data_IF_809170834685
#
_entry.id   IF_809170834685
#
_cell.length_a   1.000
_cell.length_b   1.000
_cell.length_c   1.000
_cell.angle_alpha   90.00
_cell.angle_beta   90.00
_cell.angle_gamma   90.00
#
_symmetry.space_group_name_H-M   'P 1'
#
loop_
_entity.id
_entity.type
_entity.pdbx_description
1 polymer ?
#
# COMPACT_ATOMS: atom_id res chain seq x y z
N UNK A 1 -15.61 -34.55 -69.80
CA UNK A 1 -15.92 -33.75 -68.81
C UNK A 1 -14.00 -33.63 -67.64
N UNK A 2 -13.12 -33.49 -68.57
CA UNK A 2 -12.54 -31.74 -68.24
C UNK A 2 -13.01 -31.20 -66.60
N UNK A 3 -11.90 -30.91 -66.19
CA UNK A 3 -10.76 -30.11 -66.19
C UNK A 3 -10.30 -29.29 -64.74
N UNK A 4 -9.51 -29.75 -64.20
CA UNK A 4 -8.06 -28.47 -64.10
C UNK A 4 -8.31 -27.73 -63.24
N UNK A 5 -7.36 -26.68 -62.39
CA UNK A 5 -6.56 -25.70 -61.88
C UNK A 5 -7.46 -25.28 -60.51
N UNK A 6 -6.90 -24.62 -59.66
CA UNK A 6 -5.65 -23.49 -59.55
C UNK A 6 -4.59 -23.47 -58.74
N UNK A 7 -3.34 -23.69 -58.98
CA UNK A 7 -2.49 -23.25 -58.19
C UNK A 7 -2.59 -20.99 -58.31
N UNK A 8 -1.97 -20.56 -57.76
CA UNK A 8 -1.51 -18.95 -57.00
C UNK A 8 -0.75 -18.93 -55.88
N UNK A 9 0.10 -18.63 -55.82
CA UNK A 9 1.31 -17.37 -55.48
C UNK A 9 1.35 -16.37 -54.15
N UNK A 10 2.21 -16.73 -53.11
CA UNK A 10 3.32 -15.87 -53.05
C UNK A 10 3.38 -14.32 -53.40
N UNK A 11 3.99 -13.90 -52.40
CA UNK A 11 3.87 -12.41 -52.31
C UNK A 11 4.34 -11.71 -50.91
N UNK A 12 5.15 -12.76 -50.45
CA UNK A 12 5.53 -11.20 -49.36
C UNK A 12 6.42 -9.90 -50.09
N UNK A 13 6.26 -9.21 -49.45
CA UNK A 13 6.52 -7.24 -49.77
C UNK A 13 6.80 -6.94 -48.41
N UNK A 14 8.55 -6.95 -48.15
CA UNK A 14 9.24 -6.17 -47.09
C UNK A 14 9.05 -5.02 -47.05
N UNK A 15 8.38 -4.27 -46.19
CA UNK A 15 8.25 -2.89 -45.79
C UNK A 15 9.84 -2.39 -44.61
N UNK A 16 10.61 -2.00 -45.43
CA UNK A 16 11.65 -1.34 -44.70
C UNK A 16 11.07 0.09 -44.54
N UNK A 17 10.61 0.33 -42.68
CA UNK A 17 10.79 1.59 -42.68
C UNK A 17 12.81 1.89 -41.57
N UNK A 18 13.00 3.10 -42.77
CA UNK A 18 13.58 3.24 -42.08
C UNK A 18 13.72 4.76 -40.95
N UNK A 19 14.72 4.49 -39.84
CA UNK A 19 14.87 5.41 -38.60
C UNK A 19 16.28 6.11 -39.01
N UNK A 20 15.70 7.85 -39.05
CA UNK A 20 16.68 8.45 -38.50
C UNK A 20 16.06 10.03 -38.24
N UNK A 21 15.36 10.66 -37.10
CA UNK A 21 15.76 12.23 -37.29
C UNK A 21 16.26 12.33 -35.50
N UNK A 22 17.43 12.22 -35.35
CA UNK A 22 18.08 13.11 -34.35
C UNK A 22 17.82 14.21 -33.95
N UNK A 23 16.84 15.19 -33.53
CA UNK A 23 16.95 16.60 -33.17
C UNK A 23 17.82 16.33 -31.38
N UNK A 24 18.39 17.48 -31.69
CA UNK A 24 19.60 17.97 -30.59
C UNK A 24 18.93 18.65 -29.76
N UNK A 25 18.85 18.54 -28.48
CA UNK A 25 18.03 19.35 -26.88
C UNK A 25 19.40 20.37 -26.68
N UNK A 26 19.38 21.72 -26.18
CA UNK A 26 20.14 22.59 -25.94
C UNK A 26 20.37 22.56 -24.53
N UNK A 27 21.67 22.80 -24.49
CA UNK A 27 22.82 22.59 -22.88
C UNK A 27 22.22 23.96 -21.97
N UNK A 28 21.27 23.44 -20.96
CA UNK A 28 21.00 24.78 -19.98
C UNK A 28 22.11 24.48 -19.09
N UNK A 29 22.51 25.30 -18.46
CA UNK A 29 23.42 26.30 -18.03
C UNK A 29 23.51 26.04 -16.24
N UNK A 30 24.53 25.02 -15.47
CA UNK A 30 24.42 25.35 -14.20
C UNK A 30 24.93 26.64 -13.73
N UNK A 31 23.88 27.06 -12.21
CA UNK A 31 24.72 28.27 -11.72
C UNK A 31 24.45 27.29 -10.30
N UNK A 32 25.51 27.19 -9.90
CA UNK A 32 25.66 27.20 -8.21
C UNK A 32 25.94 28.79 -7.82
N UNK A 33 24.51 28.28 -6.61
CA UNK A 33 24.51 28.87 -5.87
C UNK A 33 24.84 28.73 -4.18
N UNK A 34 25.92 29.36 -3.67
CA UNK A 34 26.56 29.22 -2.28
C UNK A 34 25.71 28.82 -0.65
N UNK A 35 26.25 27.66 -0.50
CA UNK A 35 25.65 27.55 0.70
C UNK A 35 25.46 28.56 2.25
N UNK A 36 24.21 28.71 2.81
CA UNK A 36 24.49 29.59 3.85
C UNK A 36 23.51 28.44 5.36
N UNK A 37 24.32 28.10 6.08
CA UNK A 37 24.51 27.53 7.08
C UNK A 37 23.66 28.39 8.08
N UNK A 38 22.53 28.39 8.37
CA UNK A 38 22.07 28.77 9.78
C UNK A 38 21.64 27.50 10.14
N UNK A 39 21.99 27.16 11.78
CA UNK A 39 21.90 26.33 12.95
C UNK A 39 20.65 26.81 13.40
N UNK A 40 19.41 25.79 13.00
CA UNK A 40 18.28 25.76 14.02
C UNK A 40 18.04 25.08 14.76
N UNK A 41 18.83 24.73 16.02
CA UNK A 41 18.57 24.15 17.72
C UNK A 41 16.87 23.72 17.46
N UNK A 42 16.64 22.42 16.79
CA UNK A 42 15.30 21.96 17.12
C UNK A 42 15.75 20.83 18.68
N UNK A 43 14.99 20.91 18.99
CA UNK A 43 14.49 20.55 20.71
C UNK A 43 14.28 18.61 19.48
N UNK A 44 15.03 18.05 20.17
CA UNK A 44 14.64 16.26 19.53
C UNK A 44 13.24 15.83 20.00
N UNK A 45 12.32 15.63 19.63
CA UNK A 45 11.17 14.89 19.81
C UNK A 45 11.88 13.63 19.72
N UNK A 46 11.98 12.88 20.58
CA UNK A 46 12.33 11.94 21.07
C UNK A 46 12.04 10.83 19.88
N UNK A 47 12.61 10.77 18.78
CA UNK A 47 12.58 9.96 17.60
C UNK A 47 12.93 8.34 18.79
N UNK A 48 11.85 7.38 19.11
CA UNK A 48 11.93 6.34 19.79
C UNK A 48 12.42 5.60 18.42
N UNK A 49 13.49 4.88 18.81
CA UNK A 49 14.22 4.21 17.25
C UNK A 49 13.20 2.27 17.44
N UNK A 50 12.39 2.98 17.02
CA UNK A 50 11.27 1.07 17.18
C UNK A 50 12.09 0.77 15.99
N UNK A 51 12.67 -0.26 16.52
CA UNK A 51 13.24 -1.34 16.00
C UNK A 51 12.06 -2.10 14.71
N UNK A 52 12.51 -2.47 13.70
CA UNK A 52 12.20 -3.36 12.47
C UNK A 52 11.40 -4.25 13.39
N UNK A 53 9.62 -4.83 12.77
CA UNK A 53 8.77 -5.48 13.62
C UNK A 53 9.47 -6.71 13.09
N UNK A 54 9.08 -7.69 13.87
CA UNK A 54 10.38 -9.19 13.37
C UNK A 54 8.70 -9.66 12.37
N UNK A 55 9.81 -10.42 11.34
CA UNK A 55 8.82 -10.88 10.20
C UNK A 55 8.02 -11.84 10.18
N UNK A 56 6.64 -11.76 10.12
CA UNK A 56 6.26 -12.55 10.01
C UNK A 56 6.39 -14.02 8.87
N UNK A 57 6.49 -15.09 9.23
CA UNK A 57 6.47 -16.45 8.22
C UNK A 57 4.95 -16.96 8.18
N UNK A 58 3.62 -16.81 8.89
CA UNK A 58 2.44 -17.42 8.20
C UNK A 58 1.36 -15.74 8.44
N UNK A 59 0.31 -16.74 7.04
CA UNK A 59 -0.51 -15.70 7.35
C UNK A 59 -1.44 -15.42 8.53
N UNK A 60 -2.03 -16.83 9.44
CA UNK A 60 -2.04 -16.08 10.48
C UNK A 60 -0.95 -15.11 12.07
N UNK A 61 0.13 -15.14 11.32
CA UNK A 61 0.68 -14.44 12.18
C UNK A 61 0.77 -12.88 11.67
N UNK A 62 0.50 -12.75 10.70
CA UNK A 62 0.66 -11.46 9.86
C UNK A 62 -0.72 -10.93 10.05
N UNK A 63 -2.34 -11.48 10.24
CA UNK A 63 -2.96 -11.24 11.11
C UNK A 63 -3.21 -10.89 12.42
N UNK A 64 -2.35 -11.40 12.94
CA UNK A 64 -2.23 -11.51 14.25
C UNK A 64 -1.72 -9.73 14.86
N UNK A 65 -0.36 -9.59 13.96
CA UNK A 65 0.58 -8.46 13.87
C UNK A 65 -0.16 -7.49 13.47
N UNK A 66 -1.20 -7.52 12.05
CA UNK A 66 -1.77 -6.50 12.08
C UNK A 66 -3.06 -6.02 12.94
N UNK A 67 -3.51 -6.96 13.49
CA UNK A 67 -4.80 -6.34 14.33
C UNK A 67 -3.90 -5.73 15.70
N UNK A 68 -2.82 -6.12 16.14
CA UNK A 68 -1.55 -5.14 17.06
C UNK A 68 -1.27 -4.12 16.84
N UNK A 69 -1.03 -3.40 15.12
CA UNK A 69 -0.93 -2.60 15.05
C UNK A 69 -2.43 -1.46 14.72
N UNK A 70 -3.42 -2.21 15.01
CA UNK A 70 -4.42 -1.79 14.59
C UNK A 70 -5.31 -0.74 16.32
N UNK A 71 -4.80 -1.85 16.84
CA UNK A 71 -4.98 -1.68 18.93
C UNK A 71 -4.29 -0.17 19.01
N UNK A 72 -2.62 -0.38 18.04
CA UNK A 72 -1.63 0.63 19.32
C UNK A 72 -2.10 1.59 18.28
N UNK A 73 -3.09 1.61 16.69
CA UNK A 73 -2.96 2.73 16.46
C UNK A 73 -4.49 3.67 16.47
N UNK A 74 -5.57 3.05 17.39
CA UNK A 74 -6.23 3.44 17.84
C UNK A 74 -6.31 4.32 19.21
N UNK A 75 -4.98 3.57 19.82
CA UNK A 75 -4.97 4.27 21.40
C UNK A 75 -3.96 5.73 21.36
N UNK A 76 -3.33 5.17 20.14
CA UNK A 76 -2.58 6.71 19.56
C UNK A 76 -3.59 7.35 18.95
N UNK A 77 -4.58 7.52 18.27
CA UNK A 77 -5.55 8.43 17.88
C UNK A 77 -6.25 8.74 19.14
N UNK A 78 -6.81 7.97 19.97
CA UNK A 78 -7.73 8.62 21.11
C UNK A 78 -6.70 9.05 21.77
N UNK A 79 -5.39 9.14 22.03
CA UNK A 79 -4.42 9.85 22.69
C UNK A 79 -4.59 11.24 22.11
N UNK A 80 -4.46 11.64 20.89
CA UNK A 80 -4.34 12.33 20.38
C UNK A 80 -5.15 13.63 20.14
N UNK A 81 -6.54 12.46 20.16
CA UNK A 81 -8.04 13.16 20.40
C UNK A 81 -8.39 13.79 21.72
N UNK A 82 -7.68 12.87 23.08
CA UNK A 82 -7.65 13.60 24.19
C UNK A 82 -6.84 14.65 24.11
N UNK A 83 -5.86 15.31 23.56
CA UNK A 83 -4.78 16.22 23.80
C UNK A 83 -5.25 17.53 23.02
N UNK A 84 -5.84 17.14 21.78
CA UNK A 84 -6.34 18.53 21.52
C UNK A 84 -7.91 18.81 22.16
N UNK A 85 -8.11 18.15 22.79
CA UNK A 85 -9.19 18.63 23.66
C UNK A 85 -9.16 19.20 24.60
N UNK A 86 -7.96 18.96 25.77
CA UNK A 86 -7.41 19.47 26.62
C UNK A 86 -6.99 20.80 26.13
N UNK A 87 -6.32 21.00 24.95
CA UNK A 87 -6.20 22.15 24.22
C UNK A 87 -6.82 23.20 24.34
N UNK A 88 -7.80 22.87 23.77
CA UNK A 88 -9.18 23.50 23.34
C UNK A 88 -9.60 24.21 24.62
N UNK A 89 -9.40 23.03 25.69
CA UNK A 89 -10.11 23.77 26.77
C UNK A 89 -9.10 24.29 27.81
N UNK A 90 -8.39 24.45 27.47
CA UNK A 90 -7.14 25.49 28.27
C UNK A 90 -6.40 26.63 27.58
N UNK A 91 -7.34 26.79 26.17
CA UNK A 91 -6.72 28.34 25.38
C UNK A 91 -7.62 29.47 25.88
N UNK A 92 -8.35 29.23 26.95
CA UNK A 92 -9.73 30.31 27.15
C UNK A 92 -9.22 31.09 28.75
N UNK A 93 -8.12 30.57 29.25
CA UNK A 93 -8.19 31.38 30.92
C UNK A 93 -6.34 32.13 30.96
N UNK A 94 -6.18 33.04 29.64
CA UNK A 94 -5.41 34.17 29.96
C UNK A 94 -5.19 35.14 27.93
N UNK A 95 -5.80 36.33 28.54
CA UNK A 95 -5.58 37.53 29.17
C UNK A 95 -6.56 38.26 28.67
N UNK A 96 -6.97 38.87 29.87
CA UNK A 96 -7.35 40.28 29.31
C UNK A 96 -6.78 41.47 30.63
N UNK A 97 -5.54 42.16 29.73
CA UNK A 97 -5.13 43.02 30.46
C UNK A 97 -4.34 44.18 29.07
N UNK A 98 -5.43 44.68 28.97
CA UNK A 98 -5.32 46.37 27.71
C UNK A 98 -4.68 46.93 27.98
N UNK A 99 -3.24 46.89 27.01
CA UNK A 99 -3.04 48.50 26.31
C UNK A 99 -2.85 48.42 25.09
N UNK A 100 -2.62 49.55 24.85
CA UNK A 100 -2.80 49.99 22.66
C UNK A 100 -1.43 50.25 22.39
N UNK A 101 -1.03 50.25 20.67
CA UNK A 101 -0.60 51.00 19.96
C UNK A 101 0.70 50.31 19.31
N UNK A 102 1.37 50.02 18.55
CA UNK A 102 2.27 50.50 16.97
C UNK A 102 2.01 49.03 15.99
N UNK A 103 1.93 49.56 14.59
CA UNK A 103 1.77 49.10 13.54
C UNK A 103 3.27 48.34 12.93
N UNK A 104 3.23 47.45 12.87
CA UNK A 104 4.27 46.71 11.85
C UNK A 104 3.86 45.58 10.56
N UNK A 105 4.42 45.40 9.58
CA UNK A 105 3.84 45.02 8.52
C UNK A 105 3.71 43.82 8.28
N UNK A 106 2.95 43.20 7.48
CA UNK A 106 3.35 41.39 7.36
C UNK A 106 3.75 40.84 6.48
N UNK A 107 5.00 40.04 7.72
CA UNK A 107 5.60 39.05 6.44
C UNK A 107 4.93 37.91 6.46
N UNK A 108 4.98 36.99 5.44
CA UNK A 108 4.17 35.97 4.60
C UNK A 108 5.51 34.82 5.11
N UNK A 109 4.99 34.27 6.16
CA UNK A 109 6.03 33.08 6.21
C UNK A 109 5.17 31.90 6.23
N UNK A 110 5.46 31.14 5.49
CA UNK A 110 4.49 30.06 4.37
C UNK A 110 5.40 28.63 5.33
N UNK A 111 5.28 28.67 6.50
CA UNK A 111 6.19 27.44 7.38
C UNK A 111 5.35 26.38 7.47
N UNK A 112 6.01 25.30 6.18
CA UNK A 112 5.52 23.71 5.80
C UNK A 112 5.83 23.41 7.45
N UNK A 113 4.70 22.59 7.68
CA UNK A 113 4.39 21.81 8.58
C UNK A 113 4.55 20.37 8.61
N UNK A 114 5.31 19.65 9.73
CA UNK A 114 5.35 18.23 9.18
C UNK A 114 4.36 17.85 9.29
N UNK A 115 4.33 16.11 8.38
CA UNK A 115 3.09 15.55 7.80
C UNK A 115 2.80 14.85 9.59
N UNK A 116 1.46 15.35 10.36
CA UNK A 116 0.70 15.08 11.56
C UNK A 116 0.09 16.39 12.45
N UNK A 117 0.25 17.51 11.09
CA UNK A 117 -0.94 18.45 12.13
C UNK A 117 -2.43 18.02 12.05
N UNK A 118 -2.96 17.46 13.07
CA UNK A 118 -4.13 17.03 12.96
C UNK A 118 -5.35 17.62 11.90
N UNK A 119 -5.34 16.52 10.82
CA UNK A 119 -6.46 16.59 9.98
C UNK A 119 -8.08 16.51 10.66
N UNK A 120 -8.47 17.37 9.98
CA UNK A 120 -10.04 17.64 10.74
C UNK A 120 -10.77 16.77 9.63
N UNK A 121 -10.15 16.11 9.08
CA UNK A 121 -11.23 15.28 7.88
C UNK A 121 -10.78 13.55 8.01
N UNK A 122 -11.79 12.50 7.73
CA UNK A 122 -11.86 10.99 7.91
C UNK A 122 -10.32 11.00 7.78
N UNK A 123 -9.81 9.69 8.46
CA UNK A 123 -8.91 9.26 8.57
C UNK A 123 -8.88 7.90 7.64
N UNK A 124 -7.66 7.89 6.25
CA UNK A 124 -7.88 6.76 5.61
C UNK A 124 -6.45 5.47 5.99
N UNK A 125 -7.08 4.61 6.09
CA UNK A 125 -5.50 3.75 6.28
C UNK A 125 -5.63 2.92 5.32
N UNK A 126 -4.80 2.05 5.33
CA UNK A 126 -4.79 0.75 4.40
C UNK A 126 -3.71 -0.12 4.70
N UNK A 127 -4.66 -1.24 5.03
CA UNK A 127 -4.45 -3.04 5.36
C UNK A 127 -3.63 -3.56 4.16
N UNK A 128 -2.63 -4.48 3.85
CA UNK A 128 -2.28 -5.63 3.02
C UNK A 128 -1.82 -6.67 4.15
N UNK A 129 -3.11 -7.64 4.41
CA UNK A 129 -3.07 -8.79 4.54
C UNK A 129 -2.44 -9.90 3.50
N UNK A 130 -1.54 -10.95 3.29
CA UNK A 130 -0.81 -11.69 3.06
C UNK A 130 -1.71 -12.75 2.72
N UNK A 131 -2.35 -13.07 1.28
CA UNK A 131 -3.20 -14.22 1.10
C UNK A 131 -2.85 -15.35 1.56
N UNK A 132 -3.17 -16.76 1.45
CA UNK A 132 -3.31 -18.19 1.84
C UNK A 132 -3.12 -18.71 0.68
N UNK A 133 -1.86 -19.88 0.23
CA UNK A 133 -1.66 -20.09 -0.74
C UNK A 133 -2.94 -20.90 -1.03
N UNK A 134 -3.27 -20.95 -2.80
CA UNK A 134 -4.37 -21.37 -2.97
C UNK A 134 -4.13 -22.86 -4.07
N UNK A 135 -2.60 -22.81 -4.03
CA UNK A 135 -1.61 -23.80 -5.45
C UNK A 135 -2.59 -25.07 -4.58
N UNK A 136 -3.64 -25.58 -5.06
CA UNK A 136 -3.53 -27.47 -5.48
C UNK A 136 -2.95 -27.10 -6.56
N UNK A 137 -2.06 -28.36 -6.42
CA UNK A 137 -0.78 -28.45 -7.72
C UNK A 137 -1.96 -29.25 -8.45
N UNK A 138 -1.13 -29.20 -10.42
CA UNK A 138 -1.93 -29.36 -11.05
C UNK A 138 -2.99 -31.20 -10.95
N UNK A 139 -2.47 -31.69 -9.97
CA UNK A 139 -3.00 -32.96 -9.56
C UNK A 139 -3.46 -33.10 -8.32
N UNK A 140 -4.27 -32.07 -7.74
CA UNK A 140 -5.11 -31.81 -6.74
C UNK A 140 -4.31 -31.55 -4.93
N UNK A 141 -3.16 -31.63 -5.37
CA UNK A 141 -2.15 -31.73 -3.85
C UNK A 141 -2.22 -30.16 -3.66
N UNK A 142 -3.04 -30.04 -2.42
CA UNK A 142 -3.33 -28.51 -2.08
C UNK A 142 -1.47 -28.39 -1.27
N UNK A 143 -1.53 -26.86 -1.34
CA UNK A 143 0.42 -26.60 -0.62
C UNK A 143 0.46 -27.42 0.56
N UNK A 144 1.65 -27.92 0.91
CA UNK A 144 2.07 -28.24 2.08
C UNK A 144 1.73 -27.65 3.08
N UNK A 145 1.77 -26.48 3.53
CA UNK A 145 1.62 -25.28 4.24
C UNK A 145 0.48 -24.50 3.55
N UNK A 146 -0.63 -24.29 4.41
CA UNK A 146 -1.54 -23.18 3.50
C UNK A 146 -1.81 -22.03 3.75
N UNK A 147 -1.10 -22.17 5.12
CA UNK A 147 -0.91 -20.93 6.45
C UNK A 147 0.57 -20.25 6.23
N UNK A 148 1.46 -20.63 5.18
CA UNK A 148 3.07 -20.10 5.05
C UNK A 148 2.48 -18.55 3.99
N UNK A 149 3.13 -18.17 4.35
CA UNK A 149 3.51 -16.80 3.25
C UNK A 149 4.10 -16.77 2.42
N UNK A 150 3.42 -17.04 1.46
CA UNK A 150 4.17 -16.39 0.01
C UNK A 150 4.23 -16.11 -0.97
N UNK A 151 4.96 -15.46 -1.71
CA UNK A 151 4.95 -14.98 -3.02
C UNK A 151 3.48 -15.40 -4.10
N UNK A 152 2.55 -14.68 -3.87
CA UNK A 152 1.32 -14.40 -4.60
C UNK A 152 1.23 -14.00 -6.20
N UNK A 153 0.51 -15.10 -6.73
CA UNK A 153 0.83 -14.63 -8.22
C UNK A 153 -0.92 -14.89 -8.65
N UNK A 154 -1.11 -13.95 -9.62
CA UNK A 154 -2.94 -13.60 -9.77
C UNK A 154 -3.34 -14.99 -10.30
N UNK A 155 -2.34 -15.72 -11.28
CA UNK A 155 -3.27 -16.90 -11.49
C UNK A 155 -3.47 -18.00 -10.42
N UNK A 156 -3.27 -17.42 -8.86
CA UNK A 156 -3.41 -18.99 -7.86
C UNK A 156 -5.06 -18.42 -7.62
N UNK A 157 -5.55 -17.35 -8.24
CA UNK A 157 -6.74 -17.27 -8.29
C UNK A 157 -7.55 -17.53 -8.94
N UNK A 158 -8.07 -18.68 -9.95
CA UNK A 158 -8.74 -18.56 -10.83
C UNK A 158 -10.16 -18.12 -11.19
N UNK A 159 -10.72 -18.03 -9.91
CA UNK A 159 -12.17 -17.65 -10.51
C UNK A 159 -11.88 -16.18 -9.85
N UNK A 160 -10.77 -15.59 -9.77
CA UNK A 160 -10.75 -14.01 -9.87
C UNK A 160 -10.99 -13.18 -8.48
N UNK A 161 -11.73 -12.40 -8.90
CA UNK A 161 -12.01 -11.69 -8.05
C UNK A 161 -12.97 -12.04 -6.50
N UNK A 162 -13.56 -12.88 -6.87
CA UNK A 162 -14.99 -13.54 -6.40
C UNK A 162 -14.20 -14.47 -5.35
N UNK A 163 -13.23 -15.43 -6.23
CA UNK A 163 -12.25 -16.34 -5.46
C UNK A 163 -11.30 -15.64 -4.19
N UNK A 164 -10.72 -14.37 -4.63
CA UNK A 164 -10.20 -13.27 -3.98
C UNK A 164 -10.81 -13.30 -3.09
N UNK A 165 -11.94 -12.62 -2.68
CA UNK A 165 -12.48 -11.95 -1.61
C UNK A 165 -13.40 -13.19 -0.74
N UNK A 166 -13.74 -14.48 -1.26
CA UNK A 166 -13.77 -15.78 -0.42
C UNK A 166 -12.46 -15.70 0.42
N UNK A 167 -11.28 -15.93 0.37
CA UNK A 167 -10.59 -15.96 0.68
C UNK A 167 -9.93 -14.92 1.63
N UNK A 168 -10.01 -13.63 1.05
CA UNK A 168 -9.72 -12.72 2.25
C UNK A 168 -10.96 -11.93 3.25
N UNK A 169 -12.15 -12.49 3.10
CA UNK A 169 -12.92 -12.46 3.74
C UNK A 169 -12.68 -12.96 5.53
N UNK A 170 -12.25 -14.25 5.55
CA UNK A 170 -12.06 -14.86 6.96
C UNK A 170 -11.36 -13.90 7.87
N UNK A 171 -10.15 -13.63 7.01
CA UNK A 171 -8.82 -12.81 7.13
C UNK A 171 -9.38 -11.40 7.89
N UNK A 172 -9.74 -11.07 7.16
CA UNK A 172 -10.49 -9.81 7.64
C UNK A 172 -11.78 -10.00 8.96
N UNK A 173 -11.91 -10.84 8.58
CA UNK A 173 -13.03 -11.38 9.82
C UNK A 173 -12.29 -11.52 11.01
N UNK A 174 -11.29 -12.73 11.00
CA UNK A 174 -10.43 -13.19 12.49
C UNK A 174 -9.26 -11.40 12.41
N UNK A 175 -8.95 -10.15 11.67
CA UNK A 175 -8.35 -9.64 11.67
C UNK A 175 -9.14 -8.59 12.76
N UNK A 176 -10.39 -8.27 12.77
CA UNK A 176 -11.71 -7.54 13.09
C UNK A 176 -12.08 -8.38 14.49
N UNK A 177 -11.50 -9.29 15.24
CA UNK A 177 -12.27 -10.01 16.12
C UNK A 177 -11.66 -8.93 17.36
N UNK A 178 -12.30 -8.72 18.61
CA UNK A 178 -12.57 -8.05 19.19
C UNK A 178 -13.41 -6.42 18.76
N UNK A 179 -12.95 -6.15 17.78
CA UNK A 179 -13.95 -4.74 17.29
C UNK A 179 -15.47 -4.90 17.43
N UNK A 180 -16.16 -5.75 17.80
CA UNK A 180 -17.69 -6.15 17.17
C UNK A 180 -17.68 -5.89 15.78
N UNK A 181 -16.89 -6.40 14.66
CA UNK A 181 -17.44 -6.31 13.03
C UNK A 181 -18.76 -6.82 12.60
N UNK A 182 -19.43 -5.51 12.24
CA UNK A 182 -21.40 -6.30 11.27
C UNK A 182 -20.54 -6.20 10.00
N UNK A 183 -20.70 -7.02 9.26
CA UNK A 183 -20.83 -7.24 7.50
C UNK A 183 -22.12 -6.46 6.57
N UNK A 184 -21.62 -5.43 6.23
CA UNK A 184 -22.94 -5.08 6.24
C UNK A 184 -23.57 -5.59 4.36
N UNK A 185 -22.45 -6.02 3.73
CA UNK A 185 -22.33 -6.33 2.45
C UNK A 185 -21.90 -6.22 1.91
N UNK A 186 -21.97 -6.48 0.00
CA UNK A 186 -21.27 -5.48 -1.19
C UNK A 186 -21.80 -4.58 -1.50
N UNK A 187 -20.23 -3.94 -1.95
CA UNK A 187 -20.63 -2.14 -2.25
C UNK A 187 -21.70 -2.55 -3.69
N UNK A 188 -21.80 -3.15 -4.64
CA UNK A 188 -22.33 -3.09 -5.22
C UNK A 188 -23.01 -4.53 -6.27
N UNK A 189 -22.07 -5.46 -6.41
CA UNK A 189 -22.59 -6.68 -7.25
C UNK A 189 -21.47 -7.34 -6.48
N UNK A 190 -22.07 -8.83 -5.88
CA UNK A 190 -21.08 -10.06 -5.10
C UNK A 190 -20.59 -10.16 -6.05
N UNK A 191 -20.48 -10.25 -7.56
CA UNK A 191 -19.70 -10.56 -8.34
C UNK A 191 -18.28 -9.77 -8.72
N UNK A 192 -17.98 -8.76 -7.96
CA UNK A 192 -17.06 -7.92 -7.75
C UNK A 192 -16.22 -7.92 -6.76
N UNK A 193 -16.88 -8.87 -5.82
CA UNK A 193 -16.18 -9.50 -4.44
C UNK A 193 -15.67 -8.17 -3.30
N UNK A 194 -16.22 -7.13 -3.59
CA UNK A 194 -15.96 -5.73 -2.54
C UNK A 194 -16.91 -6.24 -1.38
N UNK A 195 -16.69 -6.15 -0.25
CA UNK A 195 -17.17 -6.23 1.04
C UNK A 195 -17.05 -5.05 1.59
N UNK A 196 -17.69 -4.73 2.44
CA UNK A 196 -18.14 -3.71 3.56
C UNK A 196 -18.29 -4.10 4.60
N UNK A 197 -17.32 -3.82 5.86
CA UNK A 197 -18.05 -4.00 7.43
C UNK A 197 -17.93 -2.77 8.25
N UNK A 198 -18.84 -2.50 9.20
CA UNK A 198 -18.51 -1.78 10.19
C UNK A 198 -17.64 -2.09 11.67
N UNK A 199 -16.72 -1.73 11.66
CA UNK A 199 -15.60 -2.05 13.27
C UNK A 199 -15.72 -0.95 14.43
N UNK A 200 -17.39 -1.24 15.11
CA UNK A 200 -17.42 -0.15 15.55
C UNK A 200 -18.22 1.39 15.02
N UNK A 201 -18.28 2.07 15.85
CA UNK A 201 -19.19 3.24 15.51
C UNK A 201 -18.35 3.84 14.49
N UNK A 202 -17.06 4.23 14.85
CA UNK A 202 -16.26 5.20 13.88
C UNK A 202 -15.38 4.64 12.88
N UNK A 203 -15.81 3.32 12.31
CA UNK A 203 -14.52 2.64 11.35
C UNK A 203 -15.43 1.99 10.42
N UNK A 204 -15.22 1.99 9.21
CA UNK A 204 -15.60 1.16 8.24
C UNK A 204 -14.52 0.62 7.66
N UNK A 205 -14.24 -0.80 6.67
CA UNK A 205 -13.21 -1.50 6.45
C UNK A 205 -14.55 -1.98 5.33
N UNK A 206 -13.51 -1.49 4.24
CA UNK A 206 -13.87 -2.11 2.86
C UNK A 206 -12.43 -3.04 2.36
N UNK A 207 -12.98 -4.25 1.70
CA UNK A 207 -11.70 -5.15 0.90
C UNK A 207 -11.92 -5.85 -0.40
N UNK A 208 -10.92 -5.88 -0.71
CA UNK A 208 -10.76 -6.06 -2.32
C UNK A 208 -10.86 -5.05 -3.02
N UNK A 209 -10.60 -3.70 -3.07
CA UNK A 209 -10.81 -2.74 -3.73
C UNK A 209 -10.16 -3.00 -4.72
N UNK A 210 -10.47 -3.03 -6.05
CA UNK A 210 -9.71 -3.18 -7.18
C UNK A 210 -10.02 -1.60 -8.65
N UNK A 211 -9.31 -1.31 -9.56
CA UNK A 211 -9.45 -0.20 -10.65
C UNK A 211 -10.79 -0.30 -11.23
N UNK A 212 -11.38 -1.36 -11.03
CA UNK A 212 -12.98 -1.77 -11.72
C UNK A 212 -14.22 -0.66 -10.43
N UNK A 213 -13.33 -1.59 -9.09
CA UNK A 213 -14.29 -0.85 -8.26
C UNK A 213 -14.18 0.76 -7.84
N UNK A 214 -13.45 1.29 -7.96
CA UNK A 214 -13.20 2.56 -7.43
C UNK A 214 -14.33 3.37 -7.09
N UNK A 215 -15.30 3.37 -8.63
CA UNK A 215 -16.46 4.29 -8.34
C UNK A 215 -16.99 3.93 -6.99
N UNK A 216 -17.38 2.74 -6.34
CA UNK A 216 -17.94 1.90 -5.31
C UNK A 216 -17.40 2.49 -4.08
N UNK A 217 -16.15 3.06 -4.44
CA UNK A 217 -14.90 3.28 -3.31
C UNK A 217 -15.04 4.97 -2.68
N UNK A 218 -15.45 6.03 -3.86
CA UNK A 218 -16.16 6.71 -4.12
C UNK A 218 -17.14 7.41 -3.74
N UNK A 219 -18.30 6.88 -4.20
CA UNK A 219 -19.43 6.78 -3.71
C UNK A 219 -19.50 6.21 -2.40
N UNK A 220 -19.05 5.26 -1.83
CA UNK A 220 -18.47 5.13 -0.06
C UNK A 220 -18.22 6.36 0.35
N UNK A 221 -17.12 6.90 -0.20
CA UNK A 221 -16.02 7.93 0.83
C UNK A 221 -16.99 9.70 0.93
N UNK A 222 -17.71 9.78 -0.21
CA UNK A 222 -18.59 10.78 -0.45
C UNK A 222 -20.38 10.42 0.65
N UNK A 223 -20.66 9.42 1.10
CA UNK A 223 -22.04 8.86 1.41
C UNK A 223 -23.07 8.52 0.73
N UNK A 224 -22.71 7.81 -0.24
CA UNK A 224 -23.79 7.49 -1.28
C UNK A 224 -24.15 6.23 -0.14
N UNK A 225 -23.67 5.43 0.71
CA UNK A 225 -24.30 4.03 1.36
C UNK A 225 -24.25 4.29 2.68
N UNK A 226 -24.37 5.85 2.97
CA UNK A 226 -25.00 6.58 4.65
C UNK A 226 -23.38 7.40 4.83
N UNK A 227 -24.05 8.35 5.42
CA UNK A 227 -23.27 9.75 5.86
C UNK A 227 -21.55 9.47 6.86
N UNK A 228 -21.99 7.79 7.08
CA UNK A 228 -21.14 7.53 8.24
C UNK A 228 -19.15 8.26 8.10
N UNK A 229 -19.37 7.64 6.88
CA UNK A 229 -17.59 7.28 6.14
C UNK A 229 -17.55 8.41 6.24
N UNK A 230 -18.10 9.38 5.17
CA UNK A 230 -18.31 10.57 5.29
C UNK A 230 -17.62 11.64 6.54
N UNK A 231 -18.25 11.57 7.71
CA UNK A 231 -17.98 11.99 9.22
C UNK A 231 -16.47 12.45 9.25
N UNK A 232 -16.82 13.79 10.00
CA UNK A 232 -14.96 14.01 10.70
C UNK A 232 -14.65 13.00 11.64
N UNK A 233 -13.04 12.93 11.69
CA UNK A 233 -13.14 11.76 12.35
C UNK A 233 -13.38 9.89 12.51
N UNK A 234 -14.20 10.16 11.07
CA UNK A 234 -14.56 8.75 10.94
C UNK A 234 -13.32 7.62 10.78
N UNK A 235 -12.93 6.73 10.19
CA UNK A 235 -11.92 5.89 9.76
C UNK A 235 -12.27 5.22 8.62
N UNK A 236 -12.11 5.26 7.65
CA UNK A 236 -11.38 3.88 6.02
C UNK A 236 -10.18 3.31 6.25
N UNK A 237 -10.98 1.99 5.95
CA UNK A 237 -9.72 1.18 6.04
C UNK A 237 -10.10 0.36 4.75
N UNK A 238 -8.72 0.65 4.07
CA UNK A 238 -8.95 -0.30 2.76
C UNK A 238 -7.93 -1.60 2.96
N UNK A 239 -8.86 -2.94 2.89
CA UNK A 239 -7.63 -4.31 2.64
C UNK A 239 -7.80 -4.44 1.73
N UNK A 240 -6.88 -5.12 1.23
CA UNK A 240 -5.66 -5.48 -0.02
C UNK A 240 -6.10 -4.86 -1.44
N UNK A 241 -6.27 -3.32 -1.09
CA UNK A 241 -6.61 -2.70 -2.41
C UNK A 241 -5.33 -2.88 -3.37
N UNK A 242 -5.61 -2.73 -4.74
CA UNK A 242 -5.07 -3.19 -5.64
C UNK A 242 -5.05 -1.85 -6.65
N UNK A 243 -5.39 -0.74 -6.57
CA UNK A 243 -5.33 0.25 -7.13
C UNK A 243 -4.19 0.61 -7.12
N UNK A 244 -3.48 0.88 -8.12
CA UNK A 244 -1.87 1.50 -8.15
C UNK A 244 -1.61 2.91 -7.97
N UNK A 245 -2.57 3.81 -9.28
CA UNK A 245 -2.85 5.13 -9.64
C UNK A 245 -3.93 5.18 -9.55
N UNK A 246 -4.16 6.41 -9.67
CA UNK A 246 -5.42 6.95 -10.46
C UNK A 246 -6.06 6.98 -11.93
N UNK A 247 -4.77 6.96 -12.39
CA UNK A 247 -4.48 6.90 -13.84
C UNK A 247 -4.96 5.53 -14.48
N UNK A 248 -4.81 4.55 -13.56
CA UNK A 248 -5.42 2.86 -13.69
C UNK A 248 -6.51 2.61 -13.72
N UNK A 249 -7.57 4.27 -12.65
CA UNK A 249 -8.76 3.60 -12.56
C UNK A 249 -9.76 4.15 -14.33
N UNK A 250 -10.52 2.76 -14.09
CA UNK A 250 -11.63 3.30 -15.34
C UNK A 250 -11.21 3.21 -16.57
N UNK A 251 -11.81 3.70 -17.61
CA UNK A 251 -11.36 3.45 -18.70
C UNK A 251 -10.94 4.49 -19.62
N UNK A 252 -9.65 4.86 -20.25
CA UNK A 252 -8.65 6.28 -20.33
C UNK A 252 -9.74 7.26 -20.72
N UNK A 253 -11.23 7.13 -21.48
CA UNK A 253 -12.31 8.30 -21.84
C UNK A 253 -12.80 8.62 -20.78
N UNK A 254 -12.92 8.25 -19.52
CA UNK A 254 -13.33 8.49 -18.18
C UNK A 254 -12.94 9.56 -17.72
N UNK A 255 -13.11 10.60 -18.07
CA UNK A 255 -12.08 11.66 -17.35
C UNK A 255 -12.16 12.30 -16.06
N UNK A 256 -13.32 12.50 -15.93
CA UNK A 256 -14.34 12.79 -14.65
C UNK A 256 -13.93 11.95 -13.32
N UNK A 257 -13.84 10.22 -13.53
CA UNK A 257 -13.68 9.41 -12.79
C UNK A 257 -12.58 9.50 -12.42
N UNK A 258 -11.60 9.68 -13.18
CA UNK A 258 -10.41 9.57 -13.11
C UNK A 258 -9.48 10.92 -12.44
N UNK A 259 -9.94 12.20 -12.51
CA UNK A 259 -10.12 13.14 -11.53
C UNK A 259 -10.40 13.21 -10.49
N UNK A 260 -11.62 13.02 -10.22
CA UNK A 260 -12.25 12.44 -8.96
C UNK A 260 -11.51 10.95 -8.08
N UNK A 261 -10.81 10.29 -8.95
CA UNK A 261 -9.99 9.08 -8.73
C UNK A 261 -8.56 9.75 -7.88
N UNK A 262 -8.69 10.73 -8.47
CA UNK A 262 -6.82 11.52 -7.62
C UNK A 262 -6.96 12.29 -7.19
N UNK A 263 -8.25 12.87 -6.84
CA UNK A 263 -8.35 13.58 -5.33
C UNK A 263 -8.27 12.82 -4.36
N UNK A 264 -8.98 11.39 -4.48
CA UNK A 264 -9.28 10.68 -3.41
C UNK A 264 -8.16 9.40 -3.73
N UNK A 265 -7.33 8.41 -4.15
CA UNK A 265 -6.70 7.85 -4.33
C UNK A 265 -5.31 8.25 -3.97
N UNK A 266 -4.88 10.08 -3.77
CA UNK A 266 -3.55 10.56 -3.85
C UNK A 266 -2.62 9.54 -2.49
N UNK A 267 -1.94 9.02 -2.58
CA UNK A 267 -0.78 8.57 -1.63
C UNK A 267 -0.47 9.24 -0.63
N UNK A 268 -0.74 10.54 -0.14
CA UNK A 268 -0.62 11.31 1.17
C UNK A 268 -1.81 11.67 1.63
N UNK A 269 -2.85 10.89 1.19
CA UNK A 269 -4.38 10.79 1.70
C UNK A 269 -4.68 9.92 2.73
N UNK A 270 -3.72 8.59 2.24
CA UNK A 270 -4.25 6.92 2.68
C UNK A 270 -2.54 6.52 3.37
N UNK A 271 -2.87 6.11 4.62
CA UNK A 271 -1.72 5.89 5.51
C UNK A 271 -1.69 4.50 5.56
N UNK A 272 -0.59 3.26 5.29
CA UNK A 272 -0.55 2.00 5.40
C UNK A 272 -0.18 2.21 7.19
N UNK A 273 -1.35 1.30 7.64
CA UNK A 273 -1.36 0.60 9.06
C UNK A 273 -0.23 -0.49 8.84
N UNK A 274 -0.31 -1.55 7.92
CA UNK A 274 0.17 -2.94 8.19
C UNK A 274 -0.05 -2.99 6.69
N UNK A 275 1.42 -3.57 6.45
CA UNK A 275 1.83 -4.71 4.88
C UNK A 275 2.61 -5.58 5.08
N UNK A 276 2.14 -6.93 4.74
CA UNK A 276 3.12 -8.14 4.69
C UNK A 276 2.75 -8.12 3.35
N UNK A 277 4.07 -8.52 2.84
CA UNK A 277 4.06 -9.18 0.95
C UNK A 277 5.39 -9.24 0.71
N UNK A 278 5.53 -10.78 0.02
CA UNK A 278 6.32 -11.23 -0.44
C UNK A 278 6.74 -10.36 -2.09
N UNK A 279 7.88 -10.61 -2.65
CA UNK A 279 8.23 -10.07 -3.78
C UNK A 279 9.21 -10.68 -4.12
N UNK A 280 9.00 -10.72 -6.01
CA UNK A 280 9.89 -11.31 -6.44
C UNK A 280 10.68 -10.01 -7.45
N UNK A 281 12.11 -9.56 -7.10
CA UNK A 281 12.52 -8.85 -8.45
C UNK A 281 12.78 -9.22 -9.74
N UNK A 282 13.07 -8.69 -10.62
CA UNK A 282 13.24 -8.28 -12.42
C UNK A 282 14.35 -9.92 -12.09
N UNK A 283 15.46 -9.46 -11.22
CA UNK A 283 16.69 -10.56 -11.27
C UNK A 283 16.26 -12.03 -10.43
N UNK A 284 15.04 -12.09 -10.42
CA UNK A 284 14.50 -13.50 -9.02
C UNK A 284 15.23 -13.39 -7.52
N UNK A 285 15.64 -12.47 -7.38
CA UNK A 285 15.70 -12.44 -6.12
C UNK A 285 14.38 -12.23 -5.06
N UNK A 286 13.94 -13.37 -4.16
CA UNK A 286 12.94 -12.92 -3.42
C UNK A 286 13.23 -12.15 -1.90
N UNK A 287 12.16 -11.73 -1.21
CA UNK A 287 11.75 -10.87 -0.55
C UNK A 287 10.33 -10.52 0.72
N UNK A 288 10.56 -10.27 1.55
CA UNK A 288 9.56 -9.58 2.54
C UNK A 288 9.39 -8.44 3.06
N UNK A 289 8.82 -7.32 2.03
CA UNK A 289 8.64 -5.96 2.63
C UNK A 289 7.42 -6.22 3.81
N UNK A 290 7.52 -5.69 4.31
CA UNK A 290 7.15 -5.12 5.80
C UNK A 290 6.19 -4.01 6.23
N UNK A 291 5.84 -3.80 6.62
CA UNK A 291 5.13 -2.45 7.60
C UNK A 291 4.04 -2.40 8.86
N UNK A 292 4.69 -2.51 10.04
CA UNK A 292 3.56 -2.62 11.08
C UNK A 292 3.69 -1.41 11.48
N UNK A 293 2.10 -0.77 12.27
CA UNK A 293 2.02 0.36 12.69
C UNK A 293 2.26 0.16 14.52
N UNK A 294 3.79 1.03 15.35
CA UNK A 294 4.22 2.70 14.92
C UNK A 294 5.40 2.14 13.67
N UNK A 295 5.42 0.83 13.79
CA UNK A 295 7.28 0.34 13.03
C UNK A 295 7.39 1.17 11.38
N UNK A 296 8.56 1.49 11.28
CA UNK A 296 9.28 1.46 9.67
C UNK A 296 9.02 0.70 9.08
N UNK A 297 9.09 0.69 7.88
CA UNK A 297 9.18 -0.40 6.38
C UNK A 297 10.29 -1.04 6.68
N UNK A 298 10.32 -2.52 6.61
CA UNK A 298 11.61 -3.07 6.72
C UNK A 298 11.39 -3.93 5.43
N UNK A 299 12.78 -4.46 5.21
CA UNK A 299 12.87 -5.02 4.08
C UNK A 299 13.61 -6.43 4.53
N UNK A 300 13.13 -7.75 4.14
CA UNK A 300 13.98 -9.26 4.53
C UNK A 300 14.41 -9.87 3.28
N UNK A 301 15.76 -9.68 2.82
CA UNK A 301 15.59 -11.01 1.82
C UNK A 301 15.21 -12.25 2.22
N UNK A 302 14.78 -13.55 1.07
CA UNK A 302 13.93 -14.06 1.25
C UNK A 302 14.89 -15.48 0.36
N UNK A 303 15.30 -16.24 0.81
CA UNK A 303 15.87 -18.08 0.17
C UNK A 303 15.41 -18.61 -0.62
N UNK A 304 13.74 -18.34 -0.49
CA UNK A 304 12.97 -19.19 -1.22
C UNK A 304 11.52 -18.08 -1.50
N UNK A 305 10.88 -18.54 -2.36
CA UNK A 305 9.73 -17.79 -2.82
C UNK A 305 8.70 -17.44 -1.76
N UNK A 306 8.61 -17.84 -0.56
CA UNK A 306 8.10 -17.99 0.86
C UNK A 306 8.79 -17.60 2.09
N UNK A 307 8.47 -16.88 3.36
CA UNK A 307 8.93 -16.63 4.61
C UNK A 307 9.85 -17.31 5.49
N UNK A 308 9.93 -18.36 5.00
CA UNK A 308 10.66 -19.77 5.71
C UNK A 308 12.01 -19.53 6.43
N UNK A 309 12.25 -18.77 5.62
CA UNK A 309 13.86 -18.77 4.89
C UNK A 309 14.49 -17.34 4.77
N UNK A 310 13.99 -16.49 5.73
CA UNK A 310 14.45 -15.05 5.71
C UNK A 310 15.41 -14.84 6.42
N UNK A 311 16.42 -13.57 5.46
CA UNK A 311 17.89 -12.85 6.17
C UNK A 311 17.44 -11.83 6.89
N UNK A 312 18.49 -11.24 7.15
CA UNK A 312 18.63 -10.23 8.22
C UNK A 312 17.80 -9.05 7.44
N UNK A 313 17.33 -8.11 7.88
CA UNK A 313 16.54 -6.66 7.53
C UNK A 313 17.66 -5.66 6.53
N UNK A 314 17.42 -5.63 5.50
CA UNK A 314 18.54 -5.03 4.65
C UNK A 314 18.27 -3.38 4.54
N UNK A 315 17.03 -3.48 4.60
CA UNK A 315 16.59 -1.77 4.49
C UNK A 315 15.57 -1.40 5.59
N UNK A 316 15.39 -0.42 6.05
CA UNK A 316 14.60 -0.06 7.29
C UNK A 316 14.19 1.93 6.69
N UNK A 317 13.17 2.28 6.27
CA UNK A 317 12.44 3.35 5.97
C UNK A 317 11.24 3.92 6.48
N UNK A 318 11.50 5.10 7.39
CA UNK A 318 9.95 5.79 7.66
C UNK A 318 9.03 5.99 6.80
N UNK A 319 9.41 5.95 5.81
CA UNK A 319 7.92 5.88 4.43
C UNK A 319 8.22 4.92 3.30
N UNK A 320 7.52 4.59 2.76
CA UNK A 320 7.45 3.09 1.79
C UNK A 320 8.69 3.56 0.46
N UNK A 321 9.33 2.36 0.53
CA UNK A 321 10.81 2.82 -0.01
C UNK A 321 10.35 2.34 -1.46
N UNK A 322 10.75 3.22 -2.69
CA UNK A 322 10.65 3.07 -4.20
C UNK A 322 10.70 1.99 -4.45
N UNK A 323 9.83 0.65 -5.31
CA UNK A 323 10.11 -0.39 -6.39
C UNK A 323 11.76 -0.32 -6.22
N UNK A 324 12.40 0.65 -6.95
CA UNK A 324 14.09 0.33 -7.77
C UNK A 324 14.97 0.24 -6.59
N UNK A 325 14.33 0.83 -5.31
CA UNK A 325 15.53 0.58 -4.04
C UNK A 325 15.32 -0.27 -3.71
N UNK A 326 13.79 -0.85 -3.68
CA UNK A 326 13.47 -2.48 -3.52
C UNK A 326 14.22 -3.25 -4.06
N UNK A 327 14.19 -3.12 -5.49
CA UNK A 327 14.98 -4.02 -6.26
C UNK A 327 16.65 -4.19 -6.13
N UNK A 328 16.98 -3.35 -5.74
CA UNK A 328 18.39 -2.91 -5.54
C UNK A 328 19.18 -3.74 -4.50
N UNK A 329 18.75 -3.09 -3.28
CA UNK A 329 18.32 -4.11 -2.34
C UNK A 329 18.63 -5.52 -2.25
N UNK A 330 17.15 -6.02 -2.93
CA UNK A 330 17.34 -7.54 -2.76
C UNK A 330 17.90 -8.34 -3.74
N UNK A 331 19.10 -7.70 -5.33
CA UNK A 331 19.52 -7.85 -5.86
C UNK A 331 21.22 -8.30 -4.75
N UNK A 332 21.29 -6.99 -4.56
CA UNK A 332 22.50 -7.08 -3.39
C UNK A 332 22.67 -7.98 -2.08
N UNK A 333 21.38 -8.51 -1.81
CA UNK A 333 21.49 -9.22 -0.55
C UNK A 333 21.31 -11.28 -1.25
N UNK A 334 21.01 -11.10 -2.70
CA UNK A 334 20.90 -12.46 -3.23
C UNK A 334 22.05 -13.09 -3.24
N UNK A 335 22.71 -13.06 -2.91
CA UNK A 335 24.55 -13.95 -3.35
C UNK A 335 24.09 -14.92 -1.99
N UNK A 336 24.11 -13.95 -0.56
CA UNK A 336 24.22 -14.96 0.34
C UNK A 336 23.35 -15.40 0.74
N UNK A 337 21.14 -15.10 -0.11
CA UNK A 337 20.77 -15.83 0.24
C UNK A 337 20.69 -17.72 -0.71
N UNK A 338 21.08 -16.76 -1.58
CA UNK A 338 21.43 -18.22 -2.87
C UNK A 338 22.59 -19.04 -2.15
N UNK A 339 23.38 -18.91 -1.36
CA UNK A 339 24.62 -19.66 -0.47
C UNK A 339 23.60 -20.37 0.46
N UNK A 340 22.30 -19.39 1.53
CA UNK A 340 22.01 -19.86 2.25
C UNK A 340 20.95 -20.89 2.25
N UNK A 341 20.23 -21.19 0.71
CA UNK A 341 19.41 -21.43 0.51
C UNK A 341 20.08 -23.49 -0.21
N UNK A 342 21.60 -23.16 -0.90
CA UNK A 342 22.03 -24.46 -0.89
C UNK A 342 22.37 -24.98 0.48
N UNK A 343 23.02 -24.55 1.51
CA UNK A 343 23.20 -24.87 3.08
C UNK A 343 21.95 -25.58 3.62
N UNK A 344 21.01 -25.10 2.67
CA UNK A 344 19.20 -25.61 3.98
C UNK A 344 19.32 -26.87 2.64
N UNK A 345 20.03 -26.96 1.44
CA UNK A 345 19.91 -28.42 0.75
C UNK A 345 18.33 -27.96 -0.40
N UNK A 346 17.58 -26.48 0.49
CA UNK A 346 17.08 -25.86 -0.92
C UNK A 346 16.97 -25.33 -2.19
N UNK A 347 18.13 -26.17 -2.48
CA UNK A 347 18.31 -25.80 -4.35
C UNK A 347 17.03 -25.37 -5.36
N UNK A 348 16.86 -24.18 -5.70
CA UNK A 348 15.93 -24.40 -6.66
C UNK A 348 15.78 -25.31 -7.81
N UNK A 349 14.82 -25.96 -8.02
CA UNK A 349 15.11 -26.62 -9.61
C UNK A 349 15.35 -25.50 -10.48
N UNK A 350 16.33 -25.27 -11.40
CA UNK A 350 16.71 -23.77 -12.07
C UNK A 350 15.27 -23.61 -13.05
N UNK A 351 14.19 -24.06 -13.26
CA UNK A 351 12.81 -24.09 -14.23
C UNK A 351 12.29 -23.20 -13.52
N UNK A 352 12.49 -21.66 -13.49
CA UNK A 352 11.18 -20.90 -12.94
C UNK A 352 12.03 -19.62 -13.80
#
# INVERSE_FOLDING_TARGET
MSGSLCRQRAGMQRAAIHNHRAVLAPVCRHRQRPALRTCATAEPLVATTTAAPAPPTTVTEAVRQARTALRQWREAAAAEAKSEAARRSGGQASTSSSSPSSPSSPSMSSGSAPPGGGSTGPRRLIVDLPLPAQRSGFLGRGASNPDLLMLLDEADFPGGEVQRFRVLRPLVEAWLEGYNPEFLGFLEDGADGVGLWSAGPDTSVIANVTSATVPSLLKLLDGGYGARASQPGHTVIAVNPTWTSASSVGQPWQFELRRRAAEVLDPAGWETLYSARMLRSSRGANGLLLRAWPHRWALYPAATPDARCLGECVLATPERPPNKLLIERLAEAKPGMDKKAKELGLDEPRWF
#
